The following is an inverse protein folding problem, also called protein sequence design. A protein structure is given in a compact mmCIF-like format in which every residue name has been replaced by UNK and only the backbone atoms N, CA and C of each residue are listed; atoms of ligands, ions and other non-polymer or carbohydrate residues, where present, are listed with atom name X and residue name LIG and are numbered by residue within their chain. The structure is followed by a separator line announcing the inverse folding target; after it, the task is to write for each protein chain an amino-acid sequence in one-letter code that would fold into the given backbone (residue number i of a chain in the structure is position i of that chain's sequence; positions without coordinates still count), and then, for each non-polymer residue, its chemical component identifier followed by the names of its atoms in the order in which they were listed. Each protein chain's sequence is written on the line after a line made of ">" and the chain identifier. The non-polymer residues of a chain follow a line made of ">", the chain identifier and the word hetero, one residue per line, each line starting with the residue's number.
data_IF_319638711355
#
_entry.id   IF_319638711355
#
_cell.length_a   1.000
_cell.length_b   1.000
_cell.length_c   1.000
_cell.angle_alpha   90.00
_cell.angle_beta   90.00
_cell.angle_gamma   90.00
#
_symmetry.space_group_name_H-M   'P 1'
#
loop_
_entity.id
_entity.type
_entity.pdbx_description
1 polymer ?
#
# COMPACT_ATOMS: atom_id res chain seq x y z
N UNK A 1 12.84 -2.83 9.22
CA UNK A 1 11.89 -4.12 9.47
C UNK A 1 11.23 -4.33 8.57
N UNK A 2 11.10 -5.41 7.34
CA UNK A 2 10.27 -5.46 6.49
C UNK A 2 8.84 -6.17 7.44
N UNK A 3 7.81 -5.01 6.73
CA UNK A 3 6.37 -4.91 7.36
C UNK A 3 5.51 -5.79 6.21
N UNK A 4 6.06 -7.16 6.54
CA UNK A 4 4.54 -8.07 5.78
C UNK A 4 3.71 -8.23 6.74
N UNK A 5 2.68 -7.42 6.45
CA UNK A 5 1.22 -7.17 7.47
C UNK A 5 0.48 -8.21 6.75
N UNK A 6 0.49 -9.51 7.29
CA UNK A 6 -1.17 -10.30 7.02
C UNK A 6 -2.48 -10.20 7.50
N UNK A 7 -2.58 -8.65 7.11
CA UNK A 7 -4.35 -8.39 7.73
C UNK A 7 -4.33 -7.24 6.72
N UNK A 8 -4.31 -7.10 5.74
CA UNK A 8 -5.40 -6.43 4.76
C UNK A 8 -6.03 -7.48 3.98
N UNK A 9 -7.56 -6.62 3.75
CA UNK A 9 -8.55 -6.97 3.45
C UNK A 9 -7.83 -7.88 2.09
N UNK A 10 -8.01 -8.82 1.84
CA UNK A 10 -6.97 -9.69 0.47
C UNK A 10 -8.05 -8.86 -0.72
N UNK A 11 -9.38 -8.73 -0.92
CA UNK A 11 -10.12 -7.72 -1.79
C UNK A 11 -9.32 -6.97 -1.84
N UNK A 12 -9.36 -5.91 -1.42
CA UNK A 12 -9.01 -4.28 -1.50
C UNK A 12 -7.49 -4.44 -1.16
N UNK A 13 -6.70 -4.66 -0.55
CA UNK A 13 -5.45 -4.06 0.41
C UNK A 13 -4.47 -5.73 0.75
N UNK A 14 -3.84 -5.59 -0.45
CA UNK A 14 -2.63 -6.74 0.95
C UNK A 14 -2.09 -7.04 1.72
N UNK A 15 -1.75 -5.73 2.43
CA UNK A 15 -1.14 -5.14 3.42
C UNK A 15 -1.83 -4.08 4.63
N UNK A 16 -2.33 -3.04 3.59
CA UNK A 16 -2.83 -2.15 4.85
C UNK A 16 -4.42 -1.62 3.93
N UNK A 17 -5.44 -2.01 4.34
CA UNK A 17 -6.76 -0.77 4.70
C UNK A 17 -7.22 -0.26 5.48
N UNK A 18 -6.80 1.45 5.19
CA UNK A 18 -7.84 2.34 5.69
C UNK A 18 -8.61 3.08 4.98
N UNK A 19 -9.37 3.81 6.03
CA UNK A 19 -10.79 4.79 5.59
C UNK A 19 -10.72 5.85 5.66
N UNK A 20 -9.73 6.47 6.41
CA UNK A 20 -8.89 7.44 7.16
C UNK A 20 -7.61 8.24 7.02
N UNK A 21 -7.74 9.37 7.05
CA UNK A 21 -6.23 9.73 6.82
C UNK A 21 -5.00 9.36 7.29
N UNK A 22 -4.18 8.78 6.76
CA UNK A 22 -3.01 7.86 7.34
C UNK A 22 -1.45 8.33 6.88
N UNK A 23 -0.90 7.67 8.06
CA UNK A 23 0.61 8.00 7.76
C UNK A 23 1.80 6.55 7.80
N UNK A 24 1.85 6.59 7.02
CA UNK A 24 3.48 5.70 6.50
C UNK A 24 4.39 6.58 7.04
N UNK A 25 5.60 5.44 7.57
CA UNK A 25 6.65 6.04 7.59
C UNK A 25 8.04 4.69 7.91
N UNK A 26 9.05 5.43 7.43
CA UNK A 26 10.16 3.97 7.57
C UNK A 26 9.64 2.52 7.20
N UNK A 27 8.69 2.36 6.38
CA UNK A 27 7.97 1.02 6.01
C UNK A 27 8.57 0.23 4.40
N UNK A 28 8.62 -1.01 4.52
CA UNK A 28 9.41 -1.94 3.35
C UNK A 28 7.89 -2.64 3.29
N UNK A 29 7.36 -3.04 2.48
CA UNK A 29 6.20 -3.53 2.00
C UNK A 29 6.59 -4.64 0.84
N UNK A 30 6.45 -6.17 0.55
CA UNK A 30 7.28 -7.28 0.07
C UNK A 30 5.80 -8.05 -0.41
N UNK A 31 5.46 -8.26 -1.91
CA UNK A 31 5.03 -9.47 -1.95
C UNK A 31 3.74 -9.40 -1.35
N UNK A 32 3.31 -8.37 -1.53
CA UNK A 32 1.80 -8.35 -1.03
C UNK A 32 0.56 -8.20 -2.45
N UNK A 33 -0.34 -8.93 -2.07
CA UNK A 33 -1.28 -9.22 -3.13
C UNK A 33 -2.55 -9.04 -2.73
N UNK A 34 -3.52 -8.06 -3.99
CA UNK A 34 -5.07 -7.80 -3.46
C UNK A 34 -5.76 -8.28 -5.22
N UNK A 35 -6.87 -9.19 -4.57
CA UNK A 35 -7.92 -9.27 -5.58
C UNK A 35 -8.56 -8.62 -6.39
N UNK A 36 -8.53 -7.70 -6.11
CA UNK A 36 -9.82 -6.59 -6.56
C UNK A 36 -8.37 -5.06 -6.96
N UNK A 37 -8.51 -3.80 -5.71
CA UNK A 37 -8.17 -2.45 -5.55
C UNK A 37 -6.95 -2.05 -5.73
N UNK A 38 -6.13 -2.70 -4.95
CA UNK A 38 -4.59 -2.04 -4.72
C UNK A 38 -3.52 -3.17 -4.10
N UNK A 39 -2.62 -3.38 -4.50
CA UNK A 39 -1.30 -4.36 -4.29
C UNK A 39 -1.31 -4.71 -2.71
N UNK A 40 -0.94 -3.58 -2.69
CA UNK A 40 -0.21 -3.40 -0.67
C UNK A 40 -1.09 -2.12 0.02
N UNK A 41 -1.71 -1.35 0.13
CA UNK A 41 -1.69 -0.49 0.35
C UNK A 41 -3.53 0.20 -0.75
N UNK A 42 -4.50 0.43 0.36
CA UNK A 42 -5.84 0.84 0.34
C UNK A 42 -6.20 1.73 0.78
N UNK A 43 -6.46 2.76 0.22
CA UNK A 43 -6.77 3.97 0.82
C UNK A 43 -7.99 5.40 0.53
N UNK A 44 -8.77 5.65 0.70
CA UNK A 44 -9.86 6.48 -0.34
C UNK A 44 -9.80 7.79 0.47
N UNK A 45 -8.28 8.34 1.44
CA UNK A 45 -8.56 9.65 2.18
C UNK A 45 -6.92 10.10 1.94
N UNK A 46 -6.60 10.89 2.54
CA UNK A 46 -5.03 11.62 2.53
C UNK A 46 -4.19 10.21 3.25
N UNK A 47 -3.13 10.06 2.04
CA UNK A 47 -2.07 9.15 2.69
C UNK A 47 -0.64 9.75 2.54
N UNK A 48 0.08 10.08 3.79
CA UNK A 48 1.30 10.73 3.22
C UNK A 48 2.37 9.17 3.73
N UNK A 49 3.07 8.79 2.85
CA UNK A 49 4.29 8.04 2.26
C UNK A 49 5.73 8.62 2.43
N UNK A 50 6.36 8.03 3.73
CA UNK A 50 7.82 8.53 3.83
C UNK A 50 8.89 7.47 3.97
N UNK A 51 10.01 7.64 3.17
CA UNK A 51 11.19 6.56 3.46
C UNK A 51 10.39 5.45 3.47
N UNK A 52 9.37 4.73 2.08
CA UNK A 52 8.81 3.64 1.80
C UNK A 52 9.34 2.84 0.90
N UNK A 53 9.39 1.36 1.01
CA UNK A 53 9.83 0.57 -0.01
C UNK A 53 8.64 -0.15 -0.34
N UNK A 54 7.64 -0.24 -1.61
CA UNK A 54 6.25 -0.99 -1.78
C UNK A 54 7.16 -1.52 -3.27
N UNK A 55 7.51 -3.04 -3.35
CA UNK A 55 8.42 -3.81 -4.03
C UNK A 55 7.62 -4.77 -4.88
N UNK A 56 6.95 -5.34 -5.49
CA UNK A 56 6.51 -6.96 -5.98
C UNK A 56 5.32 -6.65 -5.61
N UNK A 57 4.24 -5.91 -5.21
CA UNK A 57 3.09 -5.69 -4.33
C UNK A 57 1.82 -5.47 -5.94
N UNK A 58 1.12 -6.43 -6.00
CA UNK A 58 0.05 -6.61 -7.51
C UNK A 58 -1.26 -6.34 -7.09
N UNK A 59 -2.10 -6.07 -7.70
CA UNK A 59 -3.82 -6.07 -7.46
C UNK A 59 -4.08 -6.66 -8.94
N UNK A 60 -5.29 -7.11 -9.13
CA UNK A 60 -6.10 -7.90 -10.27
C UNK A 60 -6.19 -6.19 -11.19
N UNK A 61 -7.16 -5.57 -10.58
CA UNK A 61 -7.65 -4.17 -10.95
C UNK A 61 -6.65 -3.19 -10.87
N UNK A 62 -5.98 -3.47 -9.70
CA UNK A 62 -5.53 -2.39 -8.93
C UNK A 62 -3.77 -2.25 -9.38
N UNK A 63 -3.31 -1.20 -9.54
CA UNK A 63 -1.78 -1.09 -9.21
C UNK A 63 -0.91 -1.67 -7.75
N UNK A 64 0.11 -1.32 -7.56
CA UNK A 64 0.64 -1.65 -5.76
C UNK A 64 -0.10 -1.18 -5.32
N UNK A 65 -0.37 0.03 -5.27
CA UNK A 65 -1.36 0.85 -4.52
C UNK A 65 -2.51 1.23 -5.14
N UNK A 66 -3.84 1.97 -4.37
CA UNK A 66 -4.80 2.62 -4.08
C UNK A 66 -4.67 3.83 -2.77
N UNK A 67 -4.80 5.01 -4.18
CA UNK A 67 -4.86 5.96 -3.05
C UNK A 67 -5.55 7.03 -3.62
N UNK A 68 -6.36 7.87 -3.13
CA UNK A 68 -7.26 8.46 -3.62
C UNK A 68 -6.70 10.40 -3.57
N UNK A 69 -5.71 10.11 -2.36
CA UNK A 69 -4.75 11.31 -2.42
C UNK A 69 -3.52 10.96 -1.53
N UNK A 70 -2.50 10.83 -2.39
CA UNK A 70 -1.39 10.56 -1.58
C UNK A 70 0.00 12.04 -1.89
N UNK A 71 0.63 12.17 -0.72
CA UNK A 71 2.19 12.76 -0.42
C UNK A 71 3.23 11.56 -0.42
N UNK A 72 4.08 11.67 -1.14
CA UNK A 72 4.77 10.48 -1.52
C UNK A 72 6.32 11.04 -1.39
N UNK A 73 6.91 11.22 -0.21
CA UNK A 73 8.00 11.76 0.24
C UNK A 73 9.05 10.36 -0.30
N UNK A 74 10.64 10.22 -0.99
CA UNK A 74 11.43 9.51 -0.30
C UNK A 74 10.91 7.36 -0.36
N UNK A 75 9.56 7.68 -1.99
CA UNK A 75 8.97 6.04 -1.81
C UNK A 75 9.43 5.50 -3.05
N UNK A 76 10.14 4.27 -2.96
CA UNK A 76 10.13 3.72 -4.22
C UNK A 76 8.74 2.54 -3.99
N UNK A 77 8.33 2.91 -5.34
CA UNK A 77 6.85 1.71 -5.43
C UNK A 77 7.34 1.04 -6.61
N UNK A 78 7.61 -0.23 -6.67
CA UNK A 78 8.28 -1.28 -7.71
C UNK A 78 7.08 -2.12 -8.09
N UNK A 79 6.61 -2.46 -9.12
CA UNK A 79 6.07 -3.59 -9.72
C UNK A 79 6.51 -4.74 -8.80
#
# INVERSE_FOLDING_TARGET
>A
MEKNLPGGDIVHAGGILSTDNMSVKNSVFTNNSATSDGGVIWNRKWTNLTNCALNNNSAWDGGTTYLDGANIINCFLYR
#
